data_IF_757618474358
#
_entry.id   IF_757618474358
#
_cell.length_a   1.000
_cell.length_b   1.000
_cell.length_c   1.000
_cell.angle_alpha   90.00
_cell.angle_beta   90.00
_cell.angle_gamma   90.00
#
_symmetry.space_group_name_H-M   'P 1'
#
loop_
_entity.id
_entity.type
_entity.pdbx_description
1 polymer ?
#
# COMPACT_ATOMS: atom_id res chain seq x y z
N UNK A 1 7.69 11.39 9.71
CA UNK A 1 6.41 11.62 8.66
C UNK A 1 6.73 12.93 7.46
N UNK A 2 6.47 12.60 6.18
CA UNK A 2 6.07 13.85 4.97
C UNK A 2 4.59 13.65 4.51
N UNK A 3 4.37 14.92 4.60
CA UNK A 3 3.51 15.42 3.79
C UNK A 3 3.63 15.51 2.13
N UNK A 4 2.76 14.98 1.29
CA UNK A 4 2.92 15.29 -0.09
C UNK A 4 1.43 16.14 -0.42
N UNK A 5 1.74 16.88 -1.21
CA UNK A 5 0.24 18.01 -2.16
C UNK A 5 -0.02 17.05 -3.25
N UNK A 6 -1.39 16.53 -3.70
CA UNK A 6 -1.44 15.90 -4.63
C UNK A 6 -2.96 16.49 -5.14
N UNK A 7 -3.21 16.71 -6.32
CA UNK A 7 -4.93 16.67 -6.78
C UNK A 7 -5.79 15.76 -6.24
N UNK A 8 -5.76 14.86 -5.18
CA UNK A 8 -6.72 14.17 -5.03
C UNK A 8 -6.67 14.59 -3.27
N UNK A 9 -5.87 15.40 -3.07
CA UNK A 9 -6.02 16.02 -1.29
C UNK A 9 -4.06 15.80 -0.42
N UNK A 10 -4.44 15.64 0.24
CA UNK A 10 -2.96 15.71 0.98
C UNK A 10 -2.47 14.29 1.47
N UNK A 11 -1.51 13.45 0.79
CA UNK A 11 -1.12 12.14 1.62
C UNK A 11 0.03 12.68 2.82
N UNK A 12 -0.23 12.24 3.79
CA UNK A 12 0.78 11.83 5.20
C UNK A 12 1.21 10.58 5.11
N UNK A 13 2.79 10.09 4.75
CA UNK A 13 3.45 9.19 4.90
C UNK A 13 4.21 9.16 6.11
N UNK A 14 4.08 8.08 7.31
CA UNK A 14 4.76 8.22 8.08
C UNK A 14 5.96 7.31 8.14
N UNK A 15 7.05 7.33 8.85
CA UNK A 15 8.17 5.88 9.28
C UNK A 15 7.45 5.34 9.86
N UNK A 16 7.61 3.86 10.43
CA UNK A 16 7.20 2.86 11.20
C UNK A 16 7.31 3.75 12.65
N UNK A 17 7.56 4.53 13.45
CA UNK A 17 7.65 5.18 14.25
C UNK A 17 8.11 6.61 14.47
N UNK A 18 8.17 7.32 15.08
CA UNK A 18 6.13 7.56 15.50
C UNK A 18 5.12 7.73 14.28
N UNK A 19 3.93 6.52 15.01
CA UNK A 19 2.85 6.43 14.21
C UNK A 19 1.59 6.63 14.69
N UNK A 20 0.96 7.91 14.42
CA UNK A 20 -0.41 7.26 14.60
C UNK A 20 -0.75 6.69 15.26
N UNK A 21 -1.88 6.13 16.59
CA UNK A 21 -2.71 4.90 16.79
C UNK A 21 -3.73 4.26 15.64
N UNK A 22 -4.06 5.08 14.80
CA UNK A 22 -4.76 4.80 13.59
C UNK A 22 -4.87 4.26 12.82
N UNK A 23 -3.57 4.09 12.94
CA UNK A 23 -2.27 3.48 11.81
C UNK A 23 -1.74 2.44 12.46
N UNK A 24 -1.89 1.76 13.88
CA UNK A 24 -1.03 0.79 14.54
C UNK A 24 -1.26 -0.46 14.24
N UNK A 25 -2.30 -0.87 14.07
CA UNK A 25 -3.01 -2.37 13.14
C UNK A 25 -1.77 -2.51 11.62
N UNK A 26 -2.03 -1.36 10.71
CA UNK A 26 -1.18 -1.53 9.83
C UNK A 26 0.36 -1.63 9.81
N UNK A 27 1.21 -0.93 11.06
CA UNK A 27 2.62 -1.29 11.26
C UNK A 27 2.51 -2.27 11.74
N UNK A 28 2.38 -2.70 12.58
CA UNK A 28 2.26 -4.28 12.85
C UNK A 28 2.03 -5.22 12.00
N UNK A 29 1.19 -4.97 10.85
CA UNK A 29 1.44 -5.85 9.88
C UNK A 29 1.56 -5.72 8.51
N UNK A 30 2.47 -4.69 8.36
CA UNK A 30 3.18 -4.74 7.45
C UNK A 30 4.89 -4.17 7.58
N UNK A 31 4.99 -3.72 8.84
CA UNK A 31 6.66 -3.20 9.52
C UNK A 31 7.74 -4.32 8.91
N UNK A 32 7.64 -5.55 8.83
CA UNK A 32 8.36 -6.72 8.63
C UNK A 32 9.02 -7.14 7.15
N UNK A 33 7.55 -5.79 5.90
CA UNK A 33 7.81 -6.07 4.62
C UNK A 33 8.83 -5.25 4.13
N UNK A 34 9.30 -4.34 5.46
CA UNK A 34 10.70 -3.94 4.67
C UNK A 34 10.08 -1.92 4.11
N UNK A 35 11.49 -1.27 3.78
CA UNK A 35 10.81 0.31 4.19
C UNK A 35 9.99 0.43 2.84
N UNK A 36 9.80 -0.12 1.66
CA UNK A 36 8.95 0.17 0.46
C UNK A 36 7.16 0.27 1.05
N UNK A 37 7.38 -0.48 2.34
CA UNK A 37 5.85 -0.49 2.77
C UNK A 37 5.55 0.64 3.98
N UNK A 38 4.82 1.09 3.69
CA UNK A 38 4.52 2.84 4.82
C UNK A 38 3.50 3.39 5.28
N UNK A 39 3.00 3.28 6.58
CA UNK A 39 1.75 3.72 6.93
C UNK A 39 1.38 5.03 6.63
N UNK A 40 0.73 5.58 5.66
CA UNK A 40 -0.26 6.51 4.95
C UNK A 40 -1.35 7.20 5.79
N UNK A 41 -1.36 8.64 5.85
CA UNK A 41 -2.93 9.07 5.84
C UNK A 41 -3.21 9.38 4.37
N UNK A 42 -4.43 9.20 3.81
CA UNK A 42 -4.75 10.43 2.65
C UNK A 42 -5.86 11.38 3.34
N UNK A 43 -5.56 12.64 3.29
CA UNK A 43 -6.33 13.39 3.61
C UNK A 43 -7.30 14.08 2.35
N UNK A 44 -8.41 14.08 2.06
CA UNK A 44 -9.29 14.06 1.34
C UNK A 44 -10.94 14.52 1.70
N UNK A 45 -11.53 15.95 1.47
CA UNK A 45 -12.94 15.81 2.15
C UNK A 45 -12.95 16.02 3.55
N UNK A 46 -11.90 16.50 4.51
CA UNK A 46 -11.77 16.69 5.68
C UNK A 46 -11.46 15.15 6.38
N UNK A 47 -11.59 14.29 5.61
CA UNK A 47 -11.01 12.69 6.53
C UNK A 47 -9.99 12.54 6.36
N UNK A 48 -9.87 11.79 7.39
CA UNK A 48 -8.53 11.09 6.99
C UNK A 48 -8.29 9.18 6.64
N UNK A 49 -8.00 9.03 5.66
CA UNK A 49 -8.33 7.68 5.26
C UNK A 49 -6.78 6.81 5.07
N UNK A 50 -7.34 5.47 6.44
CA UNK A 50 -5.64 4.61 6.62
C UNK A 50 -5.44 4.20 5.04
N UNK A 51 -3.93 4.43 4.94
CA UNK A 51 -3.63 3.57 3.60
C UNK A 51 -1.96 2.87 3.85
N UNK A 52 -2.22 1.67 3.24
CA UNK A 52 -0.42 1.70 2.79
C UNK A 52 -0.10 1.98 2.13
N UNK A 53 1.21 3.11 1.82
CA UNK A 53 1.68 3.22 1.15
C UNK A 53 3.36 2.46 0.40
N UNK A 54 2.95 2.32 -0.61
CA UNK A 54 3.87 1.15 -1.63
C UNK A 54 4.34 1.56 -2.34
N UNK A 55 5.63 1.34 -2.71
CA UNK A 55 6.41 1.81 -3.14
C UNK A 55 7.21 0.72 -4.38
N UNK A 56 7.01 0.91 -5.83
CA UNK A 56 7.58 -0.13 -6.76
C UNK A 56 8.71 -1.06 -6.11
N UNK A 57 9.19 -1.94 -7.07
CA UNK A 57 10.36 -2.55 -6.40
C UNK A 57 11.71 -2.16 -7.30
N UNK A 58 11.60 -1.33 -8.28
CA UNK A 58 12.85 -0.60 -8.65
C UNK A 58 12.91 0.98 -8.73
N UNK A 59 11.97 1.20 -7.48
CA UNK A 59 11.57 2.83 -7.40
C UNK A 59 12.19 3.30 -5.80
N UNK A 60 12.89 4.49 -6.21
CA UNK A 60 12.92 5.09 -5.20
C UNK A 60 11.95 5.33 -3.74
N UNK A 61 12.25 5.23 -2.28
CA UNK A 61 11.64 5.42 -1.28
C UNK A 61 12.19 6.91 -0.96
N UNK A 62 11.31 7.47 -1.29
CA UNK A 62 12.01 9.27 -1.21
C UNK A 62 12.04 9.49 0.52
N UNK A 63 12.95 9.81 1.21
CA UNK A 63 13.43 10.19 2.21
C UNK A 63 12.45 10.95 3.05
N UNK A 64 11.92 10.53 3.75
CA UNK A 64 10.21 11.01 5.08
C UNK A 64 11.15 11.65 6.07
N UNK A 65 12.30 12.71 6.03
CA UNK A 65 12.98 13.08 7.30
C UNK A 65 12.92 14.42 6.58
N UNK A 66 12.79 15.25 5.36
CA UNK A 66 12.87 16.79 5.10
C UNK A 66 11.94 17.27 5.29
N UNK A 67 11.88 18.03 5.63
CA UNK A 67 10.96 19.16 6.58
C UNK A 67 10.08 20.06 5.63
N UNK A 68 10.32 19.87 4.66
CA UNK A 68 9.54 20.70 3.35
C UNK A 68 8.52 19.49 2.94
N UNK A 69 7.28 20.08 2.50
CA UNK A 69 6.01 19.42 1.82
C UNK A 69 6.68 18.75 0.33
N UNK A 70 6.34 17.57 0.12
CA UNK A 70 6.56 16.99 -1.50
C UNK A 70 5.52 17.16 -2.11
N UNK A 71 5.79 17.17 -3.37
CA UNK A 71 5.19 17.38 -4.33
C UNK A 71 4.48 16.19 -5.02
N UNK A 72 3.45 16.17 -5.73
CA UNK A 72 2.87 14.64 -6.59
C UNK A 72 3.65 13.76 -7.28
N UNK A 73 4.88 14.89 -7.80
CA UNK A 73 5.70 14.57 -8.82
C UNK A 73 6.76 13.27 -7.85
N UNK A 74 7.14 13.94 -6.33
CA UNK A 74 7.64 13.34 -5.52
C UNK A 74 6.66 11.54 -5.23
N UNK A 75 5.90 11.65 -5.60
CA UNK A 75 4.73 10.22 -5.39
C UNK A 75 4.69 9.27 -6.38
N UNK A 76 5.50 10.03 -7.63
CA UNK A 76 5.48 8.96 -8.57
C UNK A 76 5.98 7.23 -8.81
N UNK A 77 4.87 7.05 -9.17
CA UNK A 77 5.10 5.06 -8.36
C UNK A 77 4.51 4.66 -7.65
N UNK A 78 4.57 5.31 -6.45
CA UNK A 78 3.45 5.05 -5.68
C UNK A 78 1.66 4.59 -5.27
N UNK A 79 1.46 3.45 -4.62
CA UNK A 79 0.23 2.98 -4.53
C UNK A 79 -0.21 3.39 -3.14
N UNK A 80 -1.42 3.77 -2.99
CA UNK A 80 -2.04 3.86 -1.66
C UNK A 80 -2.88 2.71 -1.69
N UNK A 81 -2.15 1.78 -1.38
CA UNK A 81 -2.97 -0.09 -0.95
C UNK A 81 -3.65 -0.20 0.39
N UNK A 82 -4.65 -0.91 0.54
CA UNK A 82 -5.56 -1.37 1.58
C UNK A 82 -4.86 -2.78 2.02
N UNK A 83 -5.05 -3.12 3.23
CA UNK A 83 -5.29 -4.59 3.85
C UNK A 83 -6.45 -5.11 3.59
N UNK A 84 -5.95 -6.33 3.15
CA UNK A 84 -7.86 -6.71 2.68
C UNK A 84 -8.01 -8.14 3.38
N UNK A 85 -9.04 -9.38 3.37
CA UNK A 85 -8.89 -10.39 3.78
C UNK A 85 -9.67 -10.95 2.02
N UNK A 86 -9.45 -12.19 1.17
CA UNK A 86 -9.80 -12.42 0.36
C UNK A 86 -10.36 -13.86 0.76
N UNK A 87 -11.21 -14.81 0.11
CA UNK A 87 -11.35 -16.11 0.19
C UNK A 87 -11.17 -16.28 -1.28
N UNK A 88 -10.00 -17.57 -1.35
CA UNK A 88 -10.34 -18.28 -2.87
C UNK A 88 -11.38 -19.26 -3.06
N UNK A 89 -11.61 -18.49 -4.54
CA UNK A 89 -13.12 -19.35 -5.02
C UNK A 89 -13.06 -20.21 -5.01
N UNK A 90 -11.78 -21.35 -5.32
CA UNK A 90 -11.89 -22.55 -5.99
C UNK A 90 -11.39 -23.75 -4.57
N UNK A 91 -10.64 -23.33 -3.44
CA UNK A 91 -10.43 -23.97 -2.10
C UNK A 91 -10.87 -23.34 -1.16
N UNK A 92 -11.35 -21.95 -1.15
CA UNK A 92 -12.36 -21.55 0.19
C UNK A 92 -10.83 -20.98 1.50
N UNK A 93 -9.65 -21.31 1.31
CA UNK A 93 -8.69 -20.35 1.86
C UNK A 93 -8.83 -19.14 2.13
N UNK A 94 -8.41 -18.70 2.75
CA UNK A 94 -8.86 -17.04 3.55
C UNK A 94 -7.57 -16.61 3.80
N UNK A 95 -6.63 -15.57 2.98
CA UNK A 95 -5.54 -14.83 3.15
C UNK A 95 -5.66 -13.01 3.35
N UNK A 96 -4.82 -12.67 4.22
CA UNK A 96 -5.00 -11.37 4.20
C UNK A 96 -3.61 -10.48 3.35
N UNK A 97 -3.82 -9.68 2.56
CA UNK A 97 -2.62 -9.13 1.33
C UNK A 97 -2.80 -7.64 1.49
N UNK A 98 -1.71 -7.26 0.78
CA UNK A 98 -2.04 -5.65 0.60
C UNK A 98 -2.30 -5.48 -0.87
N UNK A 99 -3.21 -5.21 -1.01
CA UNK A 99 -4.44 -5.13 -2.19
C UNK A 99 -4.50 -3.62 -2.19
N UNK A 100 -3.82 -3.63 -3.54
CA UNK A 100 -3.97 -1.99 -4.69
C UNK A 100 -5.53 -1.78 -5.42
N UNK A 101 -6.23 -3.03 -5.60
CA UNK A 101 -7.87 -2.59 -5.95
C UNK A 101 -8.26 -1.54 -4.94
N UNK A 102 -8.45 -0.35 -5.49
CA UNK A 102 -9.59 0.52 -4.77
C UNK A 102 -8.22 1.41 -4.53
N UNK A 103 -7.20 1.63 -4.77
CA UNK A 103 -5.76 2.09 -4.91
C UNK A 103 -6.03 3.47 -5.53
N UNK A 104 -5.80 4.54 -4.90
CA UNK A 104 -5.17 5.87 -5.84
C UNK A 104 -3.91 5.76 -5.70
N UNK A 105 -3.19 5.65 -7.42
CA UNK A 105 -2.05 5.46 -7.90
C UNK A 105 -1.25 6.52 -8.49
N UNK A 106 -0.15 7.26 -7.81
CA UNK A 106 0.32 8.83 -8.36
C UNK A 106 1.43 8.43 -9.52
N UNK A 107 0.95 8.98 -10.36
CA UNK A 107 1.60 9.10 -11.92
C UNK A 107 2.56 7.40 -12.40
N UNK A 108 1.69 5.82 -11.76
CA UNK A 108 2.42 5.07 -12.75
C UNK A 108 1.71 5.20 -14.30
N UNK A 109 2.62 4.98 -15.16
CA UNK A 109 1.96 5.02 -16.45
C UNK A 109 1.59 3.31 -16.13
N UNK A 110 0.12 3.43 -16.49
CA UNK A 110 -0.89 2.52 -16.94
C UNK A 110 -0.21 0.96 -16.38
N UNK A 111 -0.30 0.33 -14.72
CA UNK A 111 0.17 -0.99 -13.98
C UNK A 111 1.93 -0.50 -14.35
N UNK A 112 2.76 0.20 -13.41
CA UNK A 112 3.73 -0.18 -13.32
C UNK A 112 4.42 -2.01 -13.55
N UNK A 113 4.62 -2.58 -14.35
CA UNK A 113 5.34 -3.86 -14.44
C UNK A 113 6.41 -4.44 -12.92
N UNK A 114 6.76 -3.55 -11.70
CA UNK A 114 7.28 -3.25 -10.83
C UNK A 114 6.61 -3.38 -9.63
N UNK A 115 5.05 -3.62 -9.56
CA UNK A 115 4.30 -3.68 -8.27
C UNK A 115 4.03 -5.56 -9.51
N UNK A 116 5.09 -6.54 -8.79
CA UNK A 116 4.31 -7.60 -8.90
C UNK A 116 3.27 -8.49 -8.25
N UNK A 117 2.00 -8.47 -9.10
CA UNK A 117 1.13 -9.02 -8.06
C UNK A 117 0.82 -10.51 -7.86
N UNK A 118 0.03 -11.04 -6.80
CA UNK A 118 0.10 -12.13 -6.60
C UNK A 118 -1.09 -12.63 -7.09
N UNK A 119 -1.26 -13.38 -8.15
CA UNK A 119 -2.71 -13.31 -8.59
C UNK A 119 -3.08 -14.96 -8.67
N UNK A 120 -2.33 -16.08 -7.88
CA UNK A 120 -2.49 -17.20 -7.80
C UNK A 120 -2.49 -17.73 -6.64
N UNK A 121 -3.11 -18.65 -5.57
CA UNK A 121 -4.04 -19.06 -4.38
C UNK A 121 -2.76 -19.47 -3.53
N UNK A 122 -1.99 -19.66 -2.44
CA UNK A 122 -0.91 -20.23 -1.86
C UNK A 122 -0.88 -21.29 -1.69
N UNK A 123 -2.44 -21.60 -1.40
CA UNK A 123 -2.77 -23.20 -0.99
C UNK A 123 -3.49 -23.84 -1.99
N UNK A 124 -3.57 -23.86 -3.10
CA UNK A 124 -3.98 -24.43 -3.97
C UNK A 124 -3.99 -23.88 -5.66
N UNK A 125 -2.62 -23.02 -5.54
CA UNK A 125 -2.28 -22.62 -6.70
C UNK A 125 -2.97 -22.03 -8.08
N UNK A 126 -4.43 -21.78 -7.39
CA UNK A 126 -5.58 -21.77 -8.89
C UNK A 126 -5.40 -19.88 -8.96
N UNK A 127 -5.22 -19.82 -10.13
CA UNK A 127 -5.20 -18.28 -11.10
C UNK A 127 -6.54 -17.60 -10.91
N UNK A 128 -7.84 -18.35 -10.62
CA UNK A 128 -9.12 -18.32 -11.13
C UNK A 128 -9.93 -16.97 -10.05
N UNK A 129 -8.82 -17.06 -8.84
CA UNK A 129 -9.14 -15.92 -7.72
C UNK A 129 -8.85 -14.57 -7.87
N UNK A 130 -7.54 -13.94 -8.96
CA UNK A 130 -7.01 -13.23 -9.40
C UNK A 130 -6.77 -12.15 -8.07
N UNK A 131 -6.07 -12.77 -7.57
CA UNK A 131 -6.40 -12.12 -5.46
C UNK A 131 -6.28 -10.40 -5.48
N UNK A 132 -4.91 -9.96 -6.64
CA UNK A 132 -5.01 -8.72 -6.73
C UNK A 132 -3.54 -8.01 -5.75
N UNK A 133 -3.53 -8.82 -5.00
CA UNK A 133 -2.37 -8.52 -3.95
C UNK A 133 -1.12 -7.64 -4.47
N UNK A 134 -0.69 -7.11 -4.13
CA UNK A 134 1.06 -6.59 -3.77
C UNK A 134 2.32 -7.61 -2.98
N UNK A 135 1.45 -8.13 -2.21
CA UNK A 135 2.12 -8.66 -0.73
C UNK A 135 1.11 -9.78 -0.14
N UNK A 136 1.37 -11.20 0.27
CA UNK A 136 -0.05 -11.88 1.48
C UNK A 136 1.10 -11.65 2.81
N UNK A 137 0.51 -11.04 3.50
CA UNK A 137 0.32 -11.02 5.39
C UNK A 137 0.03 -12.61 5.83
N UNK A 138 0.08 -13.47 5.42
CA UNK A 138 -0.37 -14.69 6.12
C UNK A 138 -1.99 -15.21 5.89
N UNK A 139 -2.54 -16.53 6.51
CA UNK A 139 -3.50 -16.73 6.48
C UNK A 139 -4.49 -15.92 7.20
N UNK A 140 -5.75 -15.50 7.08
CA UNK A 140 -6.74 -15.12 7.59
C UNK A 140 -7.87 -15.62 8.48
#
# INVERSE_FOLDING_TARGET
>A
MRRFASRVGVVEVYDTEPTPSALAEMVRETGHLGRRFRPAFLWAFGRALPYVAVWASDGEVPDLTPRRPGTEDDLAGLWLAEIRTHACGACGARFRGVNPDGALAFRSRRGSPAHRRVDACPACESRSARLGFLVLLGPA
#
